data_IF_696807503382
#
_entry.id   IF_696807503382
#
_cell.length_a   1.000
_cell.length_b   1.000
_cell.length_c   1.000
_cell.angle_alpha   90.00
_cell.angle_beta   90.00
_cell.angle_gamma   90.00
#
_symmetry.space_group_name_H-M   'P 1'
#
loop_
_entity.id
_entity.type
_entity.pdbx_description
1 polymer ?
#
# COMPACT_ATOMS: atom_id res chain seq x y z
N UNK A 1 -12.62 0.25 -8.34
CA UNK A 1 -11.76 -0.33 -9.11
C UNK A 1 -11.07 -1.40 -8.47
N UNK A 2 -10.93 -1.59 -7.50
CA UNK A 2 -10.69 -3.21 -6.80
C UNK A 2 -11.80 -3.73 -6.00
N UNK A 3 -12.47 -3.85 -6.45
CA UNK A 3 -13.97 -4.62 -6.08
C UNK A 3 -13.61 -5.84 -5.45
N UNK A 4 -12.80 -6.71 -6.65
CA UNK A 4 -12.74 -8.13 -6.76
C UNK A 4 -11.39 -8.36 -5.24
N UNK A 5 -10.74 -7.63 -5.11
CA UNK A 5 -9.88 -7.89 -3.80
C UNK A 5 -10.73 -7.81 -2.52
N UNK A 6 -10.23 -8.50 -1.40
CA UNK A 6 -10.38 -8.51 0.17
C UNK A 6 -10.76 -7.07 0.52
N UNK A 7 -11.04 -6.58 1.17
CA UNK A 7 -11.37 -5.66 1.78
C UNK A 7 -9.65 -5.26 2.77
N UNK A 8 -9.06 -6.01 3.36
CA UNK A 8 -7.56 -5.94 3.29
C UNK A 8 -6.74 -7.17 3.48
N UNK A 9 -6.11 -6.81 2.90
CA UNK A 9 -4.67 -8.03 2.31
C UNK A 9 -3.66 -7.75 2.66
N UNK A 10 -2.57 -8.75 2.54
CA UNK A 10 -1.72 -8.95 2.89
C UNK A 10 -0.89 -7.91 2.36
N UNK A 11 1.00 -7.08 2.55
CA UNK A 11 1.68 -6.83 1.94
C UNK A 11 1.52 -7.49 0.76
N UNK A 12 2.08 -8.94 0.71
CA UNK A 12 2.57 -9.75 -0.63
C UNK A 12 1.27 -9.53 -1.56
N UNK A 13 -0.28 -9.77 -1.27
CA UNK A 13 -1.25 -9.55 -1.90
C UNK A 13 -1.29 -8.11 -2.57
N UNK A 14 -1.38 -7.08 -1.71
CA UNK A 14 -0.90 -5.93 -2.70
C UNK A 14 0.13 -5.76 -3.32
N UNK A 15 1.11 -6.16 -3.02
CA UNK A 15 2.43 -5.92 -3.73
C UNK A 15 2.11 -6.69 -5.40
N UNK A 16 1.48 -7.78 -5.35
CA UNK A 16 1.13 -8.40 -6.38
C UNK A 16 0.09 -7.49 -7.34
N UNK A 17 -0.39 -7.22 -6.70
CA UNK A 17 -1.31 -5.96 -7.22
C UNK A 17 -0.91 -4.67 -8.15
N UNK A 18 0.17 -4.22 -7.61
CA UNK A 18 1.14 -3.40 -8.35
C UNK A 18 1.89 -3.58 -8.90
N UNK A 19 2.44 -5.28 -9.19
CA UNK A 19 3.01 -6.02 -9.33
C UNK A 19 4.58 -5.93 -9.70
N UNK A 20 5.10 -5.47 -7.96
CA UNK A 20 6.78 -5.40 -7.29
C UNK A 20 6.36 -6.47 -6.44
N UNK A 21 7.74 -6.86 -6.19
CA UNK A 21 8.42 -8.37 -5.44
C UNK A 21 8.29 -7.74 -4.36
N UNK A 22 8.68 -8.50 -3.37
CA UNK A 22 8.08 -9.07 -1.55
C UNK A 22 8.93 -7.96 -1.46
N UNK A 23 9.73 -7.80 -1.52
CA UNK A 23 11.04 -6.66 -0.95
C UNK A 23 10.62 -5.45 -1.17
N UNK A 24 10.27 -4.95 -2.01
CA UNK A 24 9.62 -3.91 -2.50
C UNK A 24 8.77 -3.22 -1.77
N UNK A 25 7.36 -4.22 -1.78
CA UNK A 25 6.47 -4.28 -1.08
C UNK A 25 6.56 -4.03 0.36
N UNK A 26 7.21 -4.69 1.11
CA UNK A 26 7.43 -4.33 2.26
C UNK A 26 8.57 -2.93 2.71
N UNK A 27 9.36 -2.53 1.94
CA UNK A 27 9.82 -1.43 1.82
C UNK A 27 9.03 -0.31 2.10
N UNK A 28 8.36 -0.49 1.12
CA UNK A 28 7.15 0.93 0.59
C UNK A 28 6.51 1.04 2.42
N UNK A 29 6.06 0.00 2.75
CA UNK A 29 5.35 -0.32 4.41
C UNK A 29 6.25 0.70 5.13
N UNK A 30 7.88 0.17 5.13
CA UNK A 30 8.46 0.62 6.15
C UNK A 30 8.24 2.38 5.83
N UNK A 31 8.66 2.96 4.56
CA UNK A 31 8.70 3.99 4.36
C UNK A 31 7.09 4.52 4.69
N UNK A 32 6.49 4.48 4.72
CA UNK A 32 4.60 4.81 5.26
C UNK A 32 4.95 5.32 6.74
N UNK A 33 5.21 3.98 7.46
CA UNK A 33 5.47 4.58 8.63
C UNK A 33 6.70 5.15 9.13
N UNK A 34 7.88 5.60 8.57
CA UNK A 34 8.61 6.43 8.59
C UNK A 34 8.48 7.81 8.49
N UNK A 35 7.88 7.98 7.59
CA UNK A 35 7.53 9.30 6.86
C UNK A 35 5.91 10.02 7.69
N UNK A 36 5.72 8.97 8.56
CA UNK A 36 4.34 9.15 9.23
C UNK A 36 2.98 9.33 8.53
N UNK A 37 2.71 9.22 6.95
CA UNK A 37 2.13 8.69 6.87
C UNK A 37 1.96 9.55 4.99
N UNK A 38 2.83 10.14 5.19
CA UNK A 38 3.84 10.97 4.15
C UNK A 38 3.63 10.32 2.67
N UNK A 39 4.63 9.46 2.51
CA UNK A 39 4.61 8.45 1.71
C UNK A 39 5.01 7.22 1.76
N UNK A 40 4.93 6.34 0.41
CA UNK A 40 5.08 5.22 0.77
C UNK A 40 4.07 4.35 0.65
N UNK A 41 3.20 2.65 0.94
CA UNK A 41 2.34 2.12 0.97
C UNK A 41 1.73 2.00 2.41
N UNK A 42 0.23 3.00 2.20
CA UNK A 42 -0.54 2.47 3.64
C UNK A 42 -1.27 1.33 4.07
N UNK A 43 -0.65 1.36 4.92
CA UNK A 43 -1.11 0.02 5.90
C UNK A 43 -1.66 0.52 7.51
N UNK A 44 -2.03 -0.83 8.21
CA UNK A 44 -2.50 -1.07 9.09
C UNK A 44 -2.09 -2.06 9.98
N UNK A 45 -2.08 -1.72 11.25
CA UNK A 45 -1.54 -3.17 12.05
C UNK A 45 -2.59 -3.73 12.71
N UNK A 46 -2.67 -5.16 12.42
CA UNK A 46 -3.46 -5.96 13.09
C UNK A 46 -2.60 -7.05 13.67
N UNK A 47 -2.13 -6.52 15.66
CA UNK A 47 -1.30 -7.23 16.43
C UNK A 47 -0.06 -6.84 15.49
N UNK A 48 0.76 -7.82 15.07
CA UNK A 48 1.84 -8.20 15.23
C UNK A 48 2.07 -8.21 13.04
N UNK A 49 0.34 -7.87 12.36
CA UNK A 49 0.65 -8.24 11.13
C UNK A 49 0.44 -7.48 10.03
N UNK A 50 1.05 -6.64 9.39
CA UNK A 50 0.61 -5.62 8.27
C UNK A 50 -0.52 -5.98 7.89
N UNK A 51 -1.32 -5.37 7.35
CA UNK A 51 -2.78 -5.33 6.16
C UNK A 51 -2.99 -4.29 5.69
N UNK A 52 -3.19 -4.16 4.24
CA UNK A 52 -3.46 -3.11 2.82
C UNK A 52 -4.55 -3.30 3.15
N UNK A 53 -5.03 -1.87 3.67
CA UNK A 53 -7.00 -1.62 3.67
C UNK A 53 -6.93 -1.16 1.45
N UNK A 54 -8.03 -2.37 1.25
CA UNK A 54 -8.52 -2.09 0.07
C UNK A 54 -8.39 -0.60 -0.62
N UNK A 55 -8.93 0.27 -0.02
CA UNK A 55 -9.63 1.73 -0.01
C UNK A 55 -8.23 2.37 0.00
N UNK A 56 -6.83 2.79 0.81
CA UNK A 56 -5.43 2.88 0.79
C UNK A 56 -4.77 2.83 -0.05
N UNK A 57 -4.84 1.21 -1.04
CA UNK A 57 -4.22 0.46 -2.12
C UNK A 57 -5.08 1.31 -3.43
N UNK A 58 -6.57 1.36 -3.30
CA UNK A 58 -6.76 2.25 -4.88
C UNK A 58 -6.54 3.90 -4.55
N UNK A 59 -6.23 4.35 -3.61
CA UNK A 59 -5.57 5.75 -3.09
C UNK A 59 -4.60 6.14 -3.79
N UNK A 60 -3.38 4.73 -3.20
CA UNK A 60 -1.86 4.91 -3.26
C UNK A 60 -1.89 4.59 -5.03
N UNK A 61 -2.82 4.34 -5.94
CA UNK A 61 -2.84 3.94 -7.09
C UNK A 61 -2.86 5.25 -8.05
N UNK A 62 -3.99 6.21 -7.63
CA UNK A 62 -4.62 6.66 -8.15
C UNK A 62 -3.30 8.21 -7.98
N UNK A 63 -2.91 8.04 -7.06
CA UNK A 63 -1.79 9.12 -6.26
C UNK A 63 -0.08 8.95 -7.20
N UNK A 64 -0.27 7.80 -7.72
CA UNK A 64 0.83 7.34 -8.79
C UNK A 64 0.42 7.82 -10.14
N UNK A 65 -0.41 8.21 -10.16
CA UNK A 65 -1.06 8.28 -11.72
C UNK A 65 -1.16 9.82 -11.54
N UNK A 66 -1.21 10.72 -10.37
CA UNK A 66 -1.38 12.26 -10.28
C UNK A 66 0.26 12.62 -10.63
N UNK A 67 0.48 13.42 -11.26
CA UNK A 67 1.98 13.93 -11.71
C UNK A 67 2.06 14.84 -10.30
N UNK A 68 3.46 14.65 -10.08
CA UNK A 68 3.81 15.69 -8.55
C UNK A 68 3.45 17.13 -8.86
N UNK A 69 3.03 18.22 -7.79
CA UNK A 69 2.45 19.64 -7.62
C UNK A 69 4.12 20.10 -7.85
N UNK A 70 3.96 21.25 -8.60
CA UNK A 70 5.18 21.57 -9.24
C UNK A 70 5.41 22.33 -7.80
#
# INVERSE_FOLDING_TARGET
MLDDLPAFMTVEQAGRVLQLGRSKSYELTVQWERSRGRSGLPFVWFGHQKRIPRAALERFIEQTLCPPAA
#
